data_IF_589064147897
#
_entry.id   IF_589064147897
#
_cell.length_a   1.000
_cell.length_b   1.000
_cell.length_c   1.000
_cell.angle_alpha   90.00
_cell.angle_beta   90.00
_cell.angle_gamma   90.00
#
_symmetry.space_group_name_H-M   'P 1'
#
loop_
_entity.id
_entity.type
_entity.pdbx_description
1 polymer ?
#
# COMPACT_ATOMS: atom_id res chain seq x y z
N UNK A 1 7.00 6.17 0.06
CA UNK A 1 5.99 7.84 0.32
C UNK A 1 5.61 8.07 -1.15
N UNK A 2 4.40 8.44 -0.73
CA UNK A 2 3.95 9.34 -2.21
C UNK A 2 4.12 11.15 -2.06
N UNK A 3 3.83 11.87 -3.27
CA UNK A 3 4.14 13.14 -3.38
C UNK A 3 3.38 13.75 -3.80
N UNK A 4 3.35 15.30 -3.99
CA UNK A 4 2.41 16.19 -4.34
C UNK A 4 1.12 15.66 -4.17
N UNK A 5 0.14 14.82 -3.18
CA UNK A 5 -1.18 14.44 -3.00
C UNK A 5 -0.58 12.78 -3.58
N UNK A 6 0.02 12.52 -3.91
CA UNK A 6 0.21 10.72 -4.22
C UNK A 6 0.29 10.24 -3.08
N UNK A 7 -0.48 9.11 -2.60
CA UNK A 7 -0.16 8.07 -1.54
C UNK A 7 0.97 6.82 -1.39
N UNK A 8 1.48 6.78 -0.37
CA UNK A 8 2.31 5.46 -0.42
C UNK A 8 1.89 4.08 -0.95
N UNK A 9 2.99 3.48 -1.62
CA UNK A 9 2.56 1.83 -2.25
C UNK A 9 2.28 1.29 -1.22
N UNK A 10 1.94 0.12 -1.73
CA UNK A 10 1.84 -1.31 -1.03
C UNK A 10 3.21 -1.78 -0.61
N UNK A 11 2.86 -2.22 0.84
CA UNK A 11 4.12 -3.04 0.98
C UNK A 11 4.08 -4.48 0.40
N UNK A 12 5.07 -5.07 -0.28
CA UNK A 12 5.56 -6.55 -0.55
C UNK A 12 4.96 -7.84 0.69
N UNK A 13 4.38 -8.62 0.27
CA UNK A 13 4.72 -9.76 1.77
C UNK A 13 4.74 -11.25 0.50
N UNK A 14 4.88 -11.63 1.50
CA UNK A 14 4.97 -13.67 0.99
C UNK A 14 4.37 -14.12 1.71
N UNK A 15 3.42 -15.02 1.20
CA UNK A 15 2.03 -16.07 1.99
C UNK A 15 2.16 -17.39 1.31
N UNK A 16 3.00 -18.29 2.15
CA UNK A 16 2.63 -19.73 1.83
C UNK A 16 1.34 -20.02 1.84
N UNK A 17 0.63 -20.53 0.63
CA UNK A 17 -0.90 -21.27 0.80
C UNK A 17 -0.80 -22.75 0.89
N UNK A 18 -0.98 -23.51 2.33
CA UNK A 18 -0.64 -24.98 2.58
C UNK A 18 -1.48 -25.46 1.63
N UNK A 19 -1.35 -26.66 0.90
CA UNK A 19 -2.28 -28.18 0.16
C UNK A 19 -3.64 -27.91 1.30
N UNK A 20 -3.56 -27.66 2.70
CA UNK A 20 -4.49 -28.00 3.33
C UNK A 20 -5.37 -26.92 3.25
N UNK A 21 -5.26 -26.02 2.66
CA UNK A 21 -5.57 -24.51 2.14
C UNK A 21 -6.07 -23.67 3.05
N UNK A 22 -4.49 -23.65 4.43
CA UNK A 22 -3.88 -22.89 5.53
C UNK A 22 -3.17 -22.02 4.66
N UNK A 23 -3.11 -20.96 5.17
CA UNK A 23 -1.66 -19.68 4.91
C UNK A 23 -1.38 -19.30 6.21
N UNK A 24 0.10 -18.96 5.87
CA UNK A 24 0.66 -18.38 6.78
C UNK A 24 1.74 -17.34 5.94
N UNK A 25 2.11 -16.07 6.56
CA UNK A 25 3.05 -14.87 6.19
C UNK A 25 4.25 -14.94 6.57
N UNK A 26 5.24 -15.52 5.46
CA UNK A 26 6.48 -15.02 5.83
C UNK A 26 6.93 -14.59 5.91
N UNK A 27 9.00 -14.09 6.44
CA UNK A 27 9.24 -13.28 6.71
C UNK A 27 10.24 -12.81 4.92
N UNK A 28 9.91 -11.51 4.77
CA UNK A 28 10.49 -10.91 3.41
C UNK A 28 11.95 -11.44 3.27
N UNK A 29 12.75 -11.39 3.81
CA UNK A 29 14.06 -11.79 3.70
C UNK A 29 14.41 -13.42 4.31
N UNK A 30 14.02 -14.20 4.03
CA UNK A 30 14.60 -15.81 4.94
C UNK A 30 14.72 -16.69 3.97
N UNK A 31 15.67 -17.30 4.57
CA UNK A 31 15.90 -18.63 3.65
C UNK A 31 15.74 -20.07 5.10
N UNK A 32 15.59 -21.40 3.97
CA UNK A 32 15.18 -22.54 4.28
C UNK A 32 13.82 -22.60 4.90
N UNK A 33 13.17 -21.70 4.33
CA UNK A 33 11.90 -22.06 5.10
C UNK A 33 11.21 -23.51 4.48
N UNK A 34 10.65 -24.61 5.08
CA UNK A 34 10.22 -25.61 4.49
C UNK A 34 8.74 -26.02 4.03
N UNK A 35 8.73 -26.76 2.89
CA UNK A 35 7.69 -26.31 1.89
C UNK A 35 7.21 -27.89 1.75
N UNK A 36 6.29 -28.27 1.47
CA UNK A 36 5.48 -29.14 0.79
C UNK A 36 4.88 -29.42 -0.22
N UNK A 37 5.21 -30.65 -0.92
CA UNK A 37 4.33 -30.93 -2.12
C UNK A 37 3.24 -30.40 -2.03
N UNK A 38 2.48 -29.50 -3.27
CA UNK A 38 1.08 -28.95 -3.44
C UNK A 38 1.03 -27.41 -2.87
N UNK A 39 1.93 -27.00 -1.93
CA UNK A 39 2.27 -25.54 -1.02
C UNK A 39 2.39 -24.40 -2.12
N UNK A 40 1.54 -23.62 -2.76
CA UNK A 40 1.94 -22.23 -3.23
C UNK A 40 2.75 -21.13 -2.40
N UNK A 41 3.60 -20.88 -3.00
CA UNK A 41 4.40 -19.45 -2.51
C UNK A 41 4.15 -18.41 -3.14
N UNK A 42 3.10 -17.62 -2.96
CA UNK A 42 2.82 -16.32 -3.38
C UNK A 42 3.25 -15.21 -2.85
N UNK A 43 4.58 -14.42 -4.21
CA UNK A 43 5.56 -13.24 -4.18
C UNK A 43 5.11 -12.49 -4.62
N UNK A 44 4.36 -11.49 -3.34
CA UNK A 44 3.60 -10.40 -3.46
C UNK A 44 5.31 -9.07 -3.45
N UNK A 45 4.99 -8.61 -4.62
CA UNK A 45 5.84 -7.35 -4.66
C UNK A 45 4.91 -5.81 -4.00
N UNK A 46 6.10 -5.13 -4.47
CA UNK A 46 5.75 -3.67 -3.29
C UNK A 46 5.65 -3.09 -4.36
N UNK A 47 4.32 -1.64 -4.43
CA UNK A 47 3.69 -0.98 -5.34
C UNK A 47 5.05 0.74 -5.11
N UNK A 48 4.94 1.25 -6.49
CA UNK A 48 5.57 2.65 -5.92
C UNK A 48 4.50 3.54 -5.43
N UNK A 49 5.55 4.57 -5.36
CA UNK A 49 4.61 5.72 -4.11
C UNK A 49 4.25 6.23 -5.52
N UNK A 50 2.83 6.88 -5.17
CA UNK A 50 1.85 8.10 -5.80
C UNK A 50 2.47 8.88 -6.00
N UNK A 51 2.66 9.83 -7.35
CA UNK A 51 2.50 11.30 -7.90
C UNK A 51 1.53 12.19 -7.89
N UNK A 52 1.10 13.22 -7.65
CA UNK A 52 0.21 14.11 -8.02
C UNK A 52 -1.26 13.47 -7.12
N UNK A 53 -2.40 14.56 -7.29
CA UNK A 53 -3.92 14.39 -6.72
C UNK A 53 -4.45 13.38 -7.72
N UNK A 54 -5.00 12.07 -6.89
CA UNK A 54 -5.37 11.11 -7.79
C UNK A 54 -6.44 11.46 -7.84
N UNK A 55 -7.41 12.64 -7.58
CA UNK A 55 -9.00 12.79 -8.29
C UNK A 55 -8.49 13.71 -9.56
N UNK A 56 -7.80 14.20 -9.77
CA UNK A 56 -7.09 14.55 -10.91
C UNK A 56 -7.02 13.44 -12.34
N UNK A 57 -6.61 12.43 -11.92
CA UNK A 57 -6.30 11.51 -12.51
C UNK A 57 -7.43 11.18 -13.88
N UNK A 58 -7.06 11.10 -15.37
CA UNK A 58 -7.80 11.05 -15.76
C UNK A 58 -8.80 9.68 -16.05
N UNK A 59 -10.07 9.80 -15.98
CA UNK A 59 -11.16 8.37 -16.05
C UNK A 59 -11.01 7.54 -17.08
N UNK A 60 -10.63 8.12 -18.31
CA UNK A 60 -10.76 7.36 -19.13
C UNK A 60 -9.20 6.70 -19.74
N UNK A 61 -8.39 6.82 -19.04
CA UNK A 61 -7.01 5.91 -18.45
C UNK A 61 -7.33 5.27 -17.58
N UNK A 62 -7.83 5.37 -16.79
CA UNK A 62 -8.23 4.21 -15.65
C UNK A 62 -9.16 3.22 -15.63
N UNK A 63 -10.22 3.83 -17.29
CA UNK A 63 -10.67 2.72 -17.49
C UNK A 63 -10.57 1.40 -18.24
N UNK A 64 -9.13 2.63 -19.05
CA UNK A 64 -8.14 1.72 -20.14
C UNK A 64 -7.40 0.44 -18.86
N UNK A 65 -6.61 1.41 -18.11
CA UNK A 65 -6.10 0.32 -16.76
C UNK A 65 -7.06 -0.54 -16.12
N UNK A 66 -8.32 -0.61 -16.19
CA UNK A 66 -9.19 -1.72 -15.80
C UNK A 66 -9.02 -3.07 -16.59
N UNK A 67 -9.29 -2.65 -17.94
CA UNK A 67 -8.96 -3.59 -18.89
C UNK A 67 -8.12 -4.32 -19.64
N UNK A 68 -7.16 -3.16 -18.87
CA UNK A 68 -5.46 -4.27 -19.10
C UNK A 68 -5.17 -5.09 -17.74
N UNK A 69 -6.39 -4.78 -16.64
CA UNK A 69 -6.20 -5.48 -15.37
C UNK A 69 -5.00 -5.15 -14.48
N UNK A 70 -4.66 -3.93 -14.41
CA UNK A 70 -4.12 -3.25 -13.84
C UNK A 70 -4.41 -2.25 -12.71
N UNK A 71 -5.69 -2.09 -12.32
CA UNK A 71 -6.75 -1.69 -11.59
C UNK A 71 -8.02 -2.33 -11.81
N UNK A 72 -8.16 -2.73 -10.30
CA UNK A 72 -9.65 -3.00 -10.47
C UNK A 72 -10.43 -1.97 -10.25
N UNK A 73 -12.35 -2.25 -10.48
CA UNK A 73 -13.15 -1.31 -10.54
C UNK A 73 -13.50 -0.98 -9.31
N UNK A 74 -12.90 -1.51 -8.09
CA UNK A 74 -12.71 -1.27 -6.39
C UNK A 74 -11.92 -0.55 -6.57
N UNK A 75 -10.42 -0.37 -6.43
CA UNK A 75 -9.26 0.25 -7.17
C UNK A 75 -9.25 1.40 -7.96
N UNK A 76 -10.74 1.73 -8.64
CA UNK A 76 -10.71 3.21 -9.28
C UNK A 76 -11.07 3.84 -8.31
N UNK A 77 -11.83 3.59 -7.53
CA UNK A 77 -12.66 4.09 -6.38
C UNK A 77 -11.09 5.10 -5.42
N UNK A 78 -10.26 4.88 -5.36
CA UNK A 78 -9.37 5.69 -5.00
C UNK A 78 -8.65 6.71 -5.47
N UNK A 79 -9.08 6.78 -7.30
CA UNK A 79 -9.06 8.13 -8.31
C UNK A 79 -10.39 8.84 -8.26
N UNK A 80 -11.31 8.80 -7.52
CA UNK A 80 -12.45 8.77 -7.22
C UNK A 80 -13.56 8.36 -8.85
N UNK A 81 -13.14 7.45 -9.28
CA UNK A 81 -13.48 7.13 -10.37
C UNK A 81 -14.75 5.63 -10.14
N UNK A 82 -15.47 5.69 -10.97
CA UNK A 82 -16.36 4.98 -10.61
C UNK A 82 -16.70 4.35 -12.22
N UNK A 83 -16.31 2.82 -12.24
CA UNK A 83 -16.32 2.28 -13.21
C UNK A 83 -17.43 0.86 -13.35
N UNK A 84 -17.20 -0.19 -14.53
CA UNK A 84 -17.39 -1.15 -14.55
C UNK A 84 -16.46 -2.39 -14.50
N UNK A 85 -16.62 -3.63 -14.31
CA UNK A 85 -15.87 -4.54 -14.80
C UNK A 85 -15.02 -4.71 -16.28
N UNK A 86 -15.67 -3.75 -17.49
CA UNK A 86 -15.27 -3.60 -18.55
C UNK A 86 -14.92 -2.38 -18.78
N UNK A 87 -14.74 -1.37 -17.73
CA UNK A 87 -13.69 -0.59 -18.00
C UNK A 87 -14.53 0.97 -18.12
N UNK A 88 -15.34 0.70 -18.32
CA UNK A 88 -16.73 1.78 -18.70
C UNK A 88 -16.77 2.59 -17.84
N UNK A 89 -16.71 3.74 -17.52
CA UNK A 89 -16.88 4.74 -16.07
C UNK A 89 -18.01 5.52 -16.76
N UNK A 90 -18.40 5.41 -15.41
CA UNK A 90 -19.72 6.30 -14.68
C UNK A 90 -19.53 7.49 -14.56
N UNK A 91 -19.74 8.57 -15.28
CA UNK A 91 -19.25 9.72 -15.37
C UNK A 91 -20.29 10.78 -14.09
N UNK A 92 -21.42 10.49 -14.23
CA UNK A 92 -22.02 11.07 -13.08
C UNK A 92 -21.29 11.08 -12.17
N UNK A 93 -21.56 9.47 -11.63
CA UNK A 93 -21.31 9.24 -10.17
C UNK A 93 -19.23 9.03 -9.62
N UNK A 94 -18.83 9.11 -10.54
CA UNK A 94 -17.79 9.47 -10.64
C UNK A 94 -17.35 11.26 -10.14
N UNK A 95 -18.21 12.12 -10.98
CA UNK A 95 -18.32 13.32 -10.29
C UNK A 95 -18.47 13.54 -8.92
N UNK A 96 -19.58 12.89 -8.65
CA UNK A 96 -19.95 13.22 -7.10
C UNK A 96 -19.16 12.66 -6.51
N UNK A 97 -18.34 11.53 -6.54
CA UNK A 97 -17.63 10.80 -5.97
C UNK A 97 -16.11 11.60 -5.42
N UNK A 98 -16.10 12.44 -6.32
CA UNK A 98 -14.81 12.96 -6.18
C UNK A 98 -15.12 14.52 -5.68
N UNK A 99 -16.49 15.15 -5.68
CA UNK A 99 -16.70 16.18 -5.02
C UNK A 99 -16.66 15.64 -3.34
N UNK A 100 -17.45 15.02 -3.19
CA UNK A 100 -17.42 14.16 -2.11
C UNK A 100 -15.97 14.18 -0.96
N UNK A 101 -15.11 13.40 -2.07
CA UNK A 101 -13.96 13.43 -1.34
C UNK A 101 -12.80 14.43 -1.33
N UNK A 102 -13.05 15.16 -2.21
CA UNK A 102 -12.34 16.57 -2.44
C UNK A 102 -12.72 17.35 -0.89
N UNK A 103 -13.81 17.64 -0.43
CA UNK A 103 -14.47 17.86 0.26
C UNK A 103 -14.05 17.28 2.04
N UNK A 104 -13.96 16.12 2.07
CA UNK A 104 -13.74 15.49 3.52
C UNK A 104 -12.04 15.19 3.07
N UNK A 105 -11.14 15.33 2.36
CA UNK A 105 -10.10 15.32 2.45
C UNK A 105 -9.07 16.68 2.64
N UNK A 106 -9.91 18.05 1.37
CA UNK A 106 -9.16 18.81 1.87
C UNK A 106 -7.71 19.14 0.98
N UNK A 107 -7.25 19.97 1.24
CA UNK A 107 -5.97 20.61 0.21
C UNK A 107 -4.62 19.16 0.27
N UNK A 108 -4.44 18.57 -0.54
CA UNK A 108 -3.20 18.01 -0.96
C UNK A 108 -2.26 18.19 0.00
N UNK A 109 -1.71 17.16 0.48
CA UNK A 109 -0.34 17.05 1.38
C UNK A 109 1.06 16.63 0.24
N UNK A 110 2.41 17.96 0.59
CA UNK A 110 3.48 17.41 0.08
C UNK A 110 3.74 16.14 -0.26
N UNK A 111 4.04 15.57 1.23
CA UNK A 111 4.69 14.44 1.92
C UNK A 111 3.56 13.38 1.69
N UNK A 112 3.05 12.35 1.81
CA UNK A 112 2.10 11.18 2.41
C UNK A 112 3.22 9.85 2.95
N UNK A 113 4.11 9.84 3.90
CA UNK A 113 4.60 8.98 4.40
C UNK A 113 3.41 7.46 5.08
N UNK A 114 2.42 7.73 4.99
CA UNK A 114 1.93 6.45 5.42
C UNK A 114 1.52 6.83 6.84
N UNK A 115 1.08 5.68 7.40
CA UNK A 115 0.96 5.32 9.13
C UNK A 115 2.39 5.61 10.36
N UNK A 116 1.83 6.64 10.70
CA UNK A 116 2.52 6.59 11.75
C UNK A 116 3.03 5.38 12.73
N UNK A 117 4.77 6.01 13.44
CA UNK A 117 5.30 4.38 13.56
C UNK A 117 4.57 3.80 14.62
N UNK A 118 3.72 3.88 15.48
CA UNK A 118 3.22 3.66 16.23
C UNK A 118 1.76 2.73 15.94
N UNK A 119 1.19 3.09 14.69
CA UNK A 119 0.24 2.29 14.13
C UNK A 119 1.31 1.10 13.22
N UNK A 120 2.31 1.41 12.71
CA UNK A 120 2.91 0.35 11.88
C UNK A 120 3.48 -0.57 12.76
N UNK A 121 3.71 -0.50 14.28
CA UNK A 121 3.89 -1.64 15.21
C UNK A 121 2.86 -2.05 15.68
N UNK A 122 1.68 -1.57 15.53
CA UNK A 122 0.55 -2.54 16.03
C UNK A 122 0.49 -3.48 15.27
N UNK A 123 0.55 -3.24 13.97
CA UNK A 123 -0.13 -3.36 12.33
C UNK A 123 1.30 -4.83 12.14
N UNK A 124 2.22 -4.69 12.80
CA UNK A 124 3.77 -5.59 12.33
C UNK A 124 3.27 -6.89 12.11
N UNK A 125 2.33 -7.78 13.39
CA UNK A 125 2.32 -9.22 13.07
C UNK A 125 1.52 -9.42 11.95
N UNK A 126 0.55 -8.81 12.03
CA UNK A 126 -1.04 -8.83 10.99
C UNK A 126 -0.71 -8.88 10.17
N UNK A 127 0.86 -7.76 9.48
CA UNK A 127 0.73 -7.22 8.24
C UNK A 127 1.87 -8.24 7.73
N UNK A 128 3.37 -8.63 8.75
CA UNK A 128 4.26 -9.40 8.04
C UNK A 128 4.79 -10.72 8.65
N UNK A 129 4.08 -10.98 9.31
CA UNK A 129 3.51 -12.64 10.25
C UNK A 129 5.31 -12.34 11.53
N UNK A 130 5.66 -11.01 11.91
CA UNK A 130 6.72 -10.84 12.28
C UNK A 130 6.31 -9.87 13.59
N UNK A 131 6.61 -10.18 14.37
CA UNK A 131 6.51 -9.70 16.11
C UNK A 131 6.92 -7.76 15.69
N UNK A 132 6.64 -7.16 16.61
CA UNK A 132 6.56 -5.50 16.37
C UNK A 132 8.02 -5.56 17.00
N UNK A 133 8.75 -4.59 15.82
CA UNK A 133 10.26 -3.95 16.94
C UNK A 133 9.97 -3.61 18.02
N UNK A 134 10.50 -3.79 18.95
CA UNK A 134 11.32 -3.07 19.93
C UNK A 134 11.71 -1.81 19.74
N UNK A 135 10.85 -0.40 20.27
CA UNK A 135 12.04 0.62 20.13
C UNK A 135 13.47 0.59 20.75
N UNK A 136 14.60 0.72 20.34
CA UNK A 136 15.52 1.46 20.28
C UNK A 136 15.25 2.28 21.59
N UNK A 137 16.07 2.02 22.44
CA UNK A 137 16.79 2.60 24.08
C UNK A 137 18.50 3.10 24.02
N UNK A 138 18.78 4.34 23.23
CA UNK A 138 19.84 4.96 23.14
C UNK A 138 20.27 5.22 24.45
N UNK A 139 21.00 4.61 25.40
CA UNK A 139 22.24 4.91 26.12
C UNK A 139 22.88 5.91 25.58
N UNK A 140 22.82 6.91 26.20
CA UNK A 140 23.67 8.30 25.76
C UNK A 140 25.43 7.94 26.32
N UNK A 141 26.49 7.28 25.12
CA UNK A 141 27.50 7.70 24.58
C UNK A 141 27.36 9.04 24.69
N UNK A 142 27.98 9.74 25.92
CA UNK A 142 28.46 10.67 26.02
C UNK A 142 29.82 11.18 24.98
N UNK A 143 29.36 11.06 23.37
CA UNK A 143 30.41 12.27 22.41
C UNK A 143 30.79 13.23 23.17
N UNK A 144 31.95 13.36 23.68
CA UNK A 144 32.08 14.85 24.34
C UNK A 144 32.78 15.56 22.72
N UNK A 145 32.82 16.28 22.69
CA UNK A 145 32.42 17.55 21.75
C UNK A 145 33.94 17.47 21.35
N UNK A 146 34.31 17.31 19.67
CA UNK A 146 35.67 17.45 19.31
C UNK A 146 35.59 17.69 18.05
N UNK A 147 35.33 19.02 18.26
CA UNK A 147 36.26 19.75 16.94
C UNK A 147 35.83 21.35 16.53
N UNK A 148 37.57 22.10 16.99
CA UNK A 148 37.38 23.43 17.27
C UNK A 148 37.30 24.09 15.47
#
# INVERSE_FOLDING_TARGET
WGLNGGHPGMRAKKVIEHADGTSEIVGNKVEDVPVKAGDLLHYITWGGGGWGDPLERDPELVGLEIRQGLVTPDGAKAYGIVADAEGTIDAAATTSMRAEMKEERGEPQLFDYGPGIKELRTNCEAETGLPAPKQPEWHHIHQAEAAE
#
